data_IF_372696972669
#
_entry.id   IF_372696972669
#
_cell.length_a   1.000
_cell.length_b   1.000
_cell.length_c   1.000
_cell.angle_alpha   90.00
_cell.angle_beta   90.00
_cell.angle_gamma   90.00
#
_symmetry.space_group_name_H-M   'P 1'
#
loop_
_entity.id
_entity.type
_entity.pdbx_description
1 polymer ?
#
# COMPACT_ATOMS: atom_id res chain seq x y z
N UNK A 1 21.89 33.83 5.86
CA UNK A 1 21.21 32.64 7.22
C UNK A 1 20.05 31.55 6.18
N UNK A 2 21.10 30.76 6.79
CA UNK A 2 21.28 29.33 7.07
C UNK A 2 19.90 28.62 7.81
N UNK A 3 19.72 27.57 7.33
CA UNK A 3 19.54 26.47 7.69
C UNK A 3 17.23 26.45 7.59
N UNK A 4 17.04 25.37 6.96
CA UNK A 4 16.89 23.90 7.67
C UNK A 4 17.03 23.41 6.32
N UNK A 5 17.98 22.44 6.43
CA UNK A 5 18.03 20.95 5.79
C UNK A 5 17.36 20.10 6.73
N UNK A 6 15.64 19.88 5.87
CA UNK A 6 15.07 18.36 6.40
C UNK A 6 14.92 17.50 5.72
N UNK A 7 16.13 16.92 5.21
CA UNK A 7 16.37 15.52 4.38
C UNK A 7 15.62 14.54 5.73
N UNK A 8 14.48 14.40 5.47
CA UNK A 8 13.69 13.33 5.98
C UNK A 8 13.78 12.16 5.27
N UNK A 9 14.84 11.37 5.81
CA UNK A 9 15.51 9.80 5.28
C UNK A 9 14.74 9.13 5.98
N UNK A 10 13.73 9.56 6.61
CA UNK A 10 12.26 8.27 7.28
C UNK A 10 11.74 8.29 6.22
N UNK A 11 10.73 7.79 5.45
CA UNK A 11 9.52 7.86 4.76
C UNK A 11 8.44 8.32 5.82
N UNK A 12 7.95 9.15 5.45
CA UNK A 12 6.70 9.97 5.98
C UNK A 12 5.82 8.82 6.07
N UNK A 13 5.16 7.97 6.64
CA UNK A 13 4.09 7.04 6.41
C UNK A 13 2.94 8.04 6.90
N UNK A 14 2.55 7.98 5.77
CA UNK A 14 0.91 9.00 5.28
C UNK A 14 -0.20 8.13 5.33
N UNK A 15 -0.11 6.65 6.33
CA UNK A 15 -1.34 5.96 6.47
C UNK A 15 -1.30 4.44 6.67
N UNK A 16 -2.95 3.93 6.20
CA UNK A 16 -2.45 2.57 6.02
C UNK A 16 -2.83 2.15 4.46
N UNK A 17 -2.23 1.00 4.59
CA UNK A 17 -2.62 0.10 2.72
C UNK A 17 -3.10 -0.76 2.85
N UNK A 18 -4.48 -1.21 2.19
CA UNK A 18 -5.06 -2.31 2.19
C UNK A 18 -5.11 -3.00 0.84
N UNK A 19 -4.91 -4.21 0.52
CA UNK A 19 -4.32 -4.93 -0.40
C UNK A 19 -5.62 -6.22 -0.68
N UNK A 20 -6.38 -6.32 -1.37
CA UNK A 20 -7.30 -7.58 -1.64
C UNK A 20 -7.26 -7.72 -3.39
N UNK A 21 -6.98 -8.97 -3.15
CA UNK A 21 -6.99 -9.93 -4.51
C UNK A 21 -8.43 -10.22 -5.06
N UNK A 22 -8.63 -9.73 -6.07
CA UNK A 22 -9.82 -9.91 -6.76
C UNK A 22 -9.71 -11.47 -6.91
N UNK A 23 -11.07 -11.91 -6.91
CA UNK A 23 -10.82 -13.63 -7.34
C UNK A 23 -11.65 -13.33 -8.72
N UNK A 24 -11.03 -12.97 -10.09
CA UNK A 24 -11.45 -12.88 -11.41
C UNK A 24 -11.08 -14.25 -11.96
N UNK A 25 -12.09 -15.35 -12.61
CA UNK A 25 -11.90 -16.17 -13.08
C UNK A 25 -10.61 -16.35 -14.14
N UNK A 26 -9.89 -15.54 -14.28
CA UNK A 26 -9.01 -15.54 -15.28
C UNK A 26 -7.30 -15.44 -14.98
N UNK A 27 -6.67 -16.65 -15.73
CA UNK A 27 -5.75 -17.04 -15.01
C UNK A 27 -4.36 -15.60 -14.66
N UNK A 28 -4.61 -14.50 -14.70
CA UNK A 28 -4.04 -13.49 -13.95
C UNK A 28 -4.46 -12.00 -13.21
N UNK A 29 -3.42 -12.85 -12.04
CA UNK A 29 -4.22 -12.56 -10.31
C UNK A 29 -4.23 -10.71 -10.57
N UNK A 30 -5.44 -10.19 -10.39
CA UNK A 30 -5.85 -8.79 -10.73
C UNK A 30 -6.48 -8.25 -8.87
N UNK A 31 -5.89 -6.72 -8.27
CA UNK A 31 -6.03 -6.77 -6.79
C UNK A 31 -6.85 -5.05 -6.68
N UNK A 32 -7.03 -5.27 -6.10
CA UNK A 32 -7.70 -3.90 -5.52
C UNK A 32 -6.72 -3.25 -3.91
N UNK A 33 -6.53 -2.20 -3.93
CA UNK A 33 -5.45 -1.59 -3.28
C UNK A 33 -6.28 0.07 -2.93
N UNK A 34 -6.49 -0.06 -1.10
CA UNK A 34 -6.84 0.80 -1.14
C UNK A 34 -6.30 1.46 0.20
N UNK A 35 -5.34 2.90 0.00
CA UNK A 35 -4.51 3.84 0.66
C UNK A 35 -5.63 4.62 1.53
N UNK A 36 -5.52 4.73 2.90
CA UNK A 36 -6.04 5.23 3.84
C UNK A 36 -4.87 6.17 4.26
N UNK A 37 -4.74 7.73 4.08
CA UNK A 37 -3.96 8.66 4.37
C UNK A 37 -4.31 9.68 5.49
N UNK A 38 -5.93 9.01 6.48
CA UNK A 38 -6.58 9.12 7.71
C UNK A 38 -6.69 7.98 8.60
N UNK A 39 -5.57 8.03 9.52
CA UNK A 39 -6.25 6.56 10.31
C UNK A 39 -7.55 6.67 10.93
N UNK A 40 -8.38 7.83 10.84
CA UNK A 40 -9.49 7.82 12.12
C UNK A 40 -10.34 7.36 11.10
N UNK A 41 -10.37 7.98 9.89
CA UNK A 41 -11.18 7.55 8.35
C UNK A 41 -11.44 6.12 8.01
N UNK A 42 -10.26 5.03 8.66
CA UNK A 42 -10.33 3.71 8.49
C UNK A 42 -11.68 3.30 8.95
N UNK A 43 -12.24 2.18 8.20
CA UNK A 43 -11.85 1.82 7.16
C UNK A 43 -13.01 2.33 5.43
N UNK A 44 -13.78 3.47 6.56
CA UNK A 44 -14.47 4.35 5.73
C UNK A 44 -14.68 4.71 4.59
N UNK A 45 -13.71 5.79 4.21
CA UNK A 45 -12.74 6.86 3.41
C UNK A 45 -11.16 6.23 2.85
N UNK A 46 -11.12 6.51 1.98
CA UNK A 46 -9.59 6.03 1.09
C UNK A 46 -9.79 5.91 -0.21
N UNK A 47 -8.52 5.98 -1.20
CA UNK A 47 -8.14 6.24 -2.16
C UNK A 47 -7.96 4.87 -2.78
N UNK A 48 -9.16 4.30 -3.98
CA UNK A 48 -8.95 2.35 -4.33
C UNK A 48 -7.94 2.94 -5.82
N UNK A 49 -7.07 1.81 -5.64
CA UNK A 49 -6.73 1.41 -6.68
C UNK A 49 -7.37 -0.11 -7.32
N UNK A 50 -8.54 0.32 -8.12
CA UNK A 50 -9.37 -1.23 -8.73
C UNK A 50 -8.44 -1.52 -9.68
N UNK A 51 -8.42 -3.38 -10.15
CA UNK A 51 -8.11 -4.28 -10.97
C UNK A 51 -7.03 -3.84 -11.33
N UNK A 52 -6.20 -3.75 -10.43
CA UNK A 52 -4.59 -3.57 -10.94
C UNK A 52 -3.85 -4.97 -10.85
N UNK A 53 -2.66 -4.83 -11.98
CA UNK A 53 -2.05 -5.81 -11.85
C UNK A 53 -0.39 -5.97 -10.37
N UNK A 54 -0.62 -7.21 -10.26
CA UNK A 54 0.43 -7.33 -8.90
C UNK A 54 1.45 -6.23 -9.63
N UNK A 55 2.15 -5.76 -10.14
CA UNK A 55 3.33 -5.21 -10.65
C UNK A 55 3.41 -3.64 -10.14
N UNK A 56 2.00 -3.24 -10.10
CA UNK A 56 1.52 -1.59 -9.94
C UNK A 56 1.12 -2.35 -8.52
N UNK A 57 1.03 -3.09 -7.65
CA UNK A 57 0.66 -3.23 -6.66
C UNK A 57 1.99 -3.08 -6.11
N UNK A 58 2.96 -3.72 -6.50
CA UNK A 58 4.92 -3.34 -5.88
C UNK A 58 4.84 -2.39 -6.14
N UNK A 59 4.90 -1.03 -7.31
CA UNK A 59 4.94 -0.09 -7.42
C UNK A 59 4.39 1.00 -5.67
N UNK A 60 3.14 0.54 -6.18
CA UNK A 60 2.57 1.44 -4.77
C UNK A 60 3.16 0.94 -3.40
N UNK A 61 3.23 -0.20 -2.82
CA UNK A 61 4.54 -0.89 -1.84
C UNK A 61 5.52 -0.41 -1.54
N UNK A 62 5.91 -0.25 -2.96
CA UNK A 62 7.56 0.28 -2.91
C UNK A 62 7.78 1.99 -2.73
N UNK A 63 6.90 2.55 -3.02
CA UNK A 63 6.83 4.60 -2.18
C UNK A 63 7.35 4.30 -0.87
N UNK A 64 6.89 2.84 -0.12
CA UNK A 64 7.19 3.62 1.17
C UNK A 64 6.06 4.15 2.59
N UNK A 65 5.05 5.14 1.75
CA UNK A 65 4.31 5.68 2.39
C UNK A 65 3.50 5.38 3.09
N UNK A 66 2.90 4.55 3.22
CA UNK A 66 1.72 3.58 3.90
C UNK A 66 2.16 2.33 4.31
N UNK A 67 1.64 2.05 5.38
CA UNK A 67 1.96 0.77 6.12
C UNK A 67 0.59 0.03 5.83
N UNK A 68 1.25 -1.56 5.43
CA UNK A 68 0.23 -2.89 5.25
C UNK A 68 -0.99 -2.48 6.76
N UNK A 69 -2.06 -2.74 5.99
CA UNK A 69 -2.67 -3.50 7.47
C UNK A 69 -2.60 -5.15 7.89
N UNK A 70 -2.47 -5.31 9.01
CA UNK A 70 -2.35 -6.61 9.33
C UNK A 70 -2.42 -7.60 8.97
N UNK A 71 -4.08 -7.81 7.83
CA UNK A 71 -4.39 -8.46 7.25
C UNK A 71 -3.31 -8.93 5.63
N UNK A 72 -3.51 -7.57 5.13
CA UNK A 72 -2.31 -7.27 4.14
C UNK A 72 -0.97 -7.61 3.93
N UNK A 73 -0.35 -7.48 5.37
CA UNK A 73 0.88 -7.93 5.47
C UNK A 73 0.87 -9.95 5.82
N UNK A 74 0.07 -10.34 6.37
CA UNK A 74 0.07 -11.66 6.47
C UNK A 74 -0.49 -11.96 4.80
N UNK A 75 -1.23 -11.57 4.00
CA UNK A 75 -1.40 -12.28 3.09
C UNK A 75 -0.59 -11.98 2.08
N UNK A 76 -0.02 -10.55 1.70
CA UNK A 76 0.67 -10.28 0.73
C UNK A 76 2.00 -9.84 1.20
N UNK A 77 2.57 -9.18 2.35
CA UNK A 77 3.95 -8.25 2.27
C UNK A 77 4.53 -9.80 2.79
N UNK A 78 4.32 -10.46 3.48
CA UNK A 78 5.45 -11.84 3.77
C UNK A 78 6.11 -12.96 2.96
N UNK A 79 4.87 -12.76 1.71
CA UNK A 79 4.95 -13.20 0.35
C UNK A 79 5.83 -12.55 -0.62
N UNK A 80 5.93 -11.29 -1.03
CA UNK A 80 6.47 -9.97 -0.73
C UNK A 80 7.93 -10.08 -0.51
N UNK A 81 8.51 -10.15 0.04
CA UNK A 81 9.70 -10.27 1.11
C UNK A 81 10.76 -11.39 0.68
N UNK A 82 9.71 -12.55 0.58
CA UNK A 82 10.31 -14.25 0.44
C UNK A 82 10.63 -14.26 -1.09
N UNK A 83 10.39 -13.41 -2.13
CA UNK A 83 10.40 -13.61 -3.84
C UNK A 83 11.79 -12.58 -3.63
#
# INVERSE_FOLDING_TARGET
MVKETKNTDTPVINGFIDVKKHFATSNCPIFDVVLYDNPKAYPQSGLLYSKIKFEEVKKILAQGNFKPTPLSEALFYKKFQAE
#
